data_IF_786987205024
#
_entry.id   IF_786987205024
#
_cell.length_a   1.000
_cell.length_b   1.000
_cell.length_c   1.000
_cell.angle_alpha   90.00
_cell.angle_beta   90.00
_cell.angle_gamma   90.00
#
_symmetry.space_group_name_H-M   'P 1'
#
loop_
_entity.id
_entity.type
_entity.pdbx_description
1 polymer ?
#
# COMPACT_ATOMS: atom_id res chain seq x y z
N UNK A 1 -21.13 -21.32 -38.07
CA UNK A 1 -21.67 -20.20 -38.79
C UNK A 1 -20.56 -19.07 -39.56
N UNK A 2 -20.18 -19.82 -40.40
CA UNK A 2 -18.99 -19.18 -41.00
C UNK A 2 -19.81 -17.62 -41.67
N UNK A 3 -19.07 -16.52 -41.77
CA UNK A 3 -18.59 -15.93 -42.72
C UNK A 3 -17.56 -14.92 -42.93
N UNK A 4 -16.71 -15.16 -43.88
CA UNK A 4 -15.32 -14.56 -44.08
C UNK A 4 -15.77 -13.35 -45.57
N UNK A 5 -14.84 -12.38 -45.33
CA UNK A 5 -14.76 -11.04 -45.97
C UNK A 5 -13.47 -10.42 -45.95
N UNK A 6 -12.54 -10.81 -46.22
CA UNK A 6 -12.01 -10.32 -48.09
C UNK A 6 -11.59 -8.63 -48.25
N UNK A 7 -10.67 -8.43 -48.81
CA UNK A 7 -9.63 -7.32 -48.81
C UNK A 7 -10.04 -6.94 -50.15
N UNK A 8 -9.99 -5.67 -49.95
CA UNK A 8 -9.40 -4.37 -51.18
C UNK A 8 -8.03 -3.77 -51.21
N UNK A 9 -7.46 -4.22 -52.07
CA UNK A 9 -5.81 -4.01 -52.45
C UNK A 9 -6.55 -3.04 -53.36
N UNK A 10 -5.88 -1.31 -53.52
CA UNK A 10 -5.82 -0.68 -54.67
C UNK A 10 -4.04 -0.44 -54.54
N UNK A 11 -3.74 -0.77 -55.69
CA UNK A 11 -2.29 -0.43 -56.28
C UNK A 11 -2.13 1.05 -56.95
N UNK A 12 -0.70 1.88 -56.79
CA UNK A 12 -0.75 2.33 -57.74
C UNK A 12 0.75 3.07 -57.88
N UNK A 13 1.18 2.85 -59.04
CA UNK A 13 2.83 2.55 -59.52
C UNK A 13 3.17 4.45 -59.77
N UNK A 14 4.31 4.44 -59.49
CA UNK A 14 5.39 5.53 -59.78
C UNK A 14 6.47 5.40 -59.64
N UNK A 15 7.74 4.51 -60.56
CA UNK A 15 9.01 5.17 -60.50
C UNK A 15 9.34 6.53 -60.67
N UNK A 16 10.04 7.18 -60.11
CA UNK A 16 11.26 8.24 -60.36
C UNK A 16 12.16 8.32 -59.52
N UNK A 17 13.44 7.72 -60.23
CA UNK A 17 14.81 7.82 -59.61
C UNK A 17 15.47 9.29 -60.32
N UNK A 18 16.17 9.92 -59.12
CA UNK A 18 16.52 10.64 -59.13
C UNK A 18 17.99 10.99 -58.36
N UNK A 19 19.46 11.33 -58.75
CA UNK A 19 20.37 10.94 -57.68
C UNK A 19 20.64 12.29 -57.39
N UNK A 20 20.46 12.45 -55.90
CA UNK A 20 21.06 13.63 -55.07
C UNK A 20 21.92 13.39 -53.82
N UNK A 21 22.71 13.21 -54.00
CA UNK A 21 23.62 13.31 -52.17
C UNK A 21 23.13 15.04 -51.99
N UNK A 22 22.97 14.43 -50.65
CA UNK A 22 23.21 15.98 -49.25
C UNK A 22 22.54 14.99 -48.10
N UNK A 23 22.99 15.38 -47.34
CA UNK A 23 23.53 14.58 -45.62
C UNK A 23 21.56 14.34 -44.64
N UNK A 24 21.57 13.15 -44.97
CA UNK A 24 20.17 12.84 -44.20
C UNK A 24 20.52 13.74 -42.55
N UNK A 25 19.47 14.57 -41.65
CA UNK A 25 19.05 14.42 -40.58
C UNK A 25 18.27 13.30 -40.32
N UNK A 26 19.06 12.47 -39.03
CA UNK A 26 18.49 11.09 -38.21
C UNK A 26 16.82 10.99 -38.54
N UNK A 27 16.48 10.59 -39.19
CA UNK A 27 15.20 9.97 -38.74
C UNK A 27 14.84 9.61 -37.03
N UNK A 28 13.90 10.92 -36.55
CA UNK A 28 13.79 10.43 -35.10
C UNK A 28 13.09 8.99 -34.82
N UNK A 29 13.79 8.00 -34.13
CA UNK A 29 13.12 6.91 -33.73
C UNK A 29 11.71 7.56 -33.06
N UNK A 30 11.01 7.72 -33.21
CA UNK A 30 9.53 8.11 -33.63
C UNK A 30 8.49 6.78 -33.20
N UNK A 31 8.18 6.20 -32.38
CA UNK A 31 6.65 5.28 -32.22
C UNK A 31 7.17 3.84 -32.22
N UNK A 32 7.99 3.49 -30.94
CA UNK A 32 7.73 2.26 -30.38
C UNK A 32 7.10 2.84 -29.17
N UNK A 33 5.93 2.51 -28.42
CA UNK A 33 5.70 2.35 -27.44
C UNK A 33 6.45 1.64 -26.18
N UNK A 34 7.11 2.86 -25.34
CA UNK A 34 8.05 2.40 -24.39
C UNK A 34 6.92 0.71 -23.46
N UNK A 35 8.06 -0.40 -23.48
CA UNK A 35 7.85 -1.38 -22.59
C UNK A 35 7.07 -1.23 -21.68
N UNK A 36 5.86 -1.55 -20.95
CA UNK A 36 5.66 -1.66 -19.40
C UNK A 36 6.72 -1.39 -18.73
N UNK A 37 6.91 -0.54 -17.74
CA UNK A 37 7.69 -1.00 -16.89
C UNK A 37 7.03 -1.94 -15.87
N UNK A 38 8.63 -2.64 -15.67
CA UNK A 38 8.06 -3.79 -14.80
C UNK A 38 8.21 -2.98 -13.34
N UNK A 39 7.30 -3.76 -12.36
CA UNK A 39 7.13 -3.61 -11.21
C UNK A 39 8.31 -4.63 -9.95
N UNK A 40 8.94 -4.28 -9.45
CA UNK A 40 9.87 -5.13 -8.78
C UNK A 40 11.51 -4.18 -8.48
N UNK A 41 12.37 -5.35 -7.76
CA UNK A 41 13.90 -4.60 -7.07
C UNK A 41 14.42 -3.27 -7.52
N UNK A 42 13.89 -3.21 -8.85
CA UNK A 42 14.12 -1.53 -9.29
C UNK A 42 14.02 -0.28 -9.01
N UNK A 43 12.43 -0.80 -8.44
CA UNK A 43 11.13 0.50 -8.15
C UNK A 43 10.44 -0.04 -9.13
N UNK A 44 9.93 1.44 -8.84
CA UNK A 44 8.63 1.18 -10.15
C UNK A 44 8.34 2.97 -10.01
N UNK A 45 8.03 3.70 -11.49
CA UNK A 45 7.67 4.70 -12.10
C UNK A 45 8.89 5.52 -11.64
N UNK A 46 10.09 5.11 -11.88
CA UNK A 46 11.19 6.09 -10.81
C UNK A 46 11.39 5.97 -9.32
N UNK A 47 10.59 5.33 -8.31
CA UNK A 47 10.52 5.66 -6.94
C UNK A 47 11.19 3.92 -6.99
N UNK A 48 12.05 4.07 -6.24
CA UNK A 48 13.41 3.02 -5.44
C UNK A 48 13.03 2.06 -4.46
N UNK A 49 13.38 1.65 -3.95
CA UNK A 49 13.20 0.83 -2.67
C UNK A 49 14.84 1.22 -1.70
N UNK A 50 14.24 2.14 -0.72
CA UNK A 50 14.60 3.36 0.42
C UNK A 50 15.45 4.59 -0.04
N UNK A 51 14.30 4.53 -1.02
CA UNK A 51 13.87 6.40 -1.50
C UNK A 51 13.39 7.00 -0.38
N UNK A 52 14.19 8.42 -0.48
CA UNK A 52 13.28 9.51 0.65
C UNK A 52 11.94 10.14 0.76
N UNK A 53 11.15 10.20 1.40
CA UNK A 53 10.11 10.84 1.33
C UNK A 53 10.11 12.28 -0.03
N UNK A 54 11.18 13.20 1.05
CA UNK A 54 11.18 14.31 -0.32
C UNK A 54 11.82 14.05 -1.96
N UNK A 55 12.51 13.36 -2.15
CA UNK A 55 13.27 12.24 -2.92
C UNK A 55 12.29 11.96 -3.99
N UNK A 56 11.06 11.68 -3.34
CA UNK A 56 10.17 10.69 -4.24
C UNK A 56 9.50 11.69 -4.37
N UNK A 57 8.36 12.77 -3.31
CA UNK A 57 7.77 13.73 -3.78
C UNK A 57 8.32 14.84 -5.21
N UNK A 58 9.80 15.34 -5.08
CA UNK A 58 10.36 15.80 -6.16
C UNK A 58 10.52 15.64 -7.45
N UNK A 59 10.52 14.19 -7.49
CA UNK A 59 10.82 13.24 -8.58
C UNK A 59 9.13 13.72 -9.37
N UNK A 60 7.68 13.92 -8.98
CA UNK A 60 6.62 14.10 -9.78
C UNK A 60 5.74 12.80 -9.90
N UNK A 61 6.21 12.04 -9.66
CA UNK A 61 5.63 10.31 -9.76
C UNK A 61 4.67 10.20 -8.48
N UNK A 62 4.63 10.48 -7.91
CA UNK A 62 3.46 10.99 -6.62
C UNK A 62 2.46 12.10 -6.42
N UNK A 63 1.41 11.92 -6.50
CA UNK A 63 0.60 13.43 -6.11
C UNK A 63 1.34 14.12 -4.90
N UNK A 64 1.61 15.56 -4.90
CA UNK A 64 2.03 16.14 -3.84
C UNK A 64 1.04 16.16 -2.66
N UNK A 65 0.12 15.82 -2.51
CA UNK A 65 -0.96 15.47 -1.16
C UNK A 65 -1.16 14.42 -0.56
N UNK A 66 -0.86 13.44 0.47
CA UNK A 66 -1.05 12.40 0.87
C UNK A 66 -2.59 12.80 0.96
N UNK A 67 -2.85 10.84 0.83
CA UNK A 67 -3.90 10.07 0.84
C UNK A 67 -4.20 9.57 2.30
N UNK A 68 -2.69 9.59 2.92
CA UNK A 68 -3.23 9.17 4.17
C UNK A 68 -2.26 9.86 5.24
N UNK A 69 -2.80 9.89 6.23
CA UNK A 69 -1.29 9.88 7.47
C UNK A 69 -1.55 9.48 8.84
N UNK A 70 -2.59 8.53 8.85
CA UNK A 70 -2.82 7.39 9.86
C UNK A 70 -1.86 6.99 10.92
N UNK A 71 -1.34 6.88 11.63
CA UNK A 71 -0.73 6.21 13.25
C UNK A 71 0.63 6.27 12.32
N UNK A 72 1.10 7.81 12.13
CA UNK A 72 2.23 8.12 11.41
C UNK A 72 2.71 7.65 10.10
N UNK A 73 2.10 6.59 9.07
CA UNK A 73 2.38 6.56 8.00
C UNK A 73 2.02 7.78 7.07
N UNK A 74 2.56 8.19 5.93
CA UNK A 74 2.16 9.10 5.15
C UNK A 74 2.11 8.28 3.84
N UNK A 75 0.91 7.65 3.56
CA UNK A 75 0.23 7.60 2.03
C UNK A 75 0.28 8.23 1.00
N UNK A 76 0.85 8.35 -0.05
CA UNK A 76 0.37 8.85 -1.49
C UNK A 76 0.37 8.17 -2.66
N UNK A 77 -0.90 8.68 -3.25
CA UNK A 77 -0.96 7.80 -4.71
C UNK A 77 -0.10 8.39 -5.86
N UNK A 78 -0.21 7.39 -6.63
CA UNK A 78 0.73 7.93 -7.58
C UNK A 78 -0.19 9.07 -8.34
N UNK A 79 1.06 10.06 -9.11
CA UNK A 79 0.48 10.81 -10.22
C UNK A 79 -0.23 10.58 -10.93
N UNK A 80 -2.23 11.09 -10.60
CA UNK A 80 -2.85 10.77 -11.47
C UNK A 80 -3.65 9.71 -10.91
N UNK A 81 -3.31 9.37 -9.78
CA UNK A 81 -4.24 8.35 -8.90
C UNK A 81 -5.34 9.25 -8.10
N UNK A 82 -6.27 8.18 -7.18
CA UNK A 82 -7.04 9.63 -6.29
C UNK A 82 -6.31 10.23 -5.57
N UNK A 83 -7.32 11.78 -5.62
CA UNK A 83 -6.88 12.77 -4.83
C UNK A 83 -7.54 12.21 -3.10
N UNK A 84 -7.16 13.09 -2.10
CA UNK A 84 -7.46 12.70 -0.81
C UNK A 84 -8.65 13.29 -0.73
N UNK A 85 -9.26 12.37 0.34
CA UNK A 85 -10.15 12.50 0.65
C UNK A 85 -10.56 13.44 1.99
N UNK A 86 -10.87 14.04 2.32
CA UNK A 86 -10.50 15.51 3.46
C UNK A 86 -11.65 14.85 4.32
N UNK A 87 -12.63 14.40 4.10
CA UNK A 87 -13.75 13.73 4.73
C UNK A 87 -13.09 11.99 5.68
N UNK A 88 -12.58 11.73 4.68
CA UNK A 88 -11.82 10.30 5.50
C UNK A 88 -10.65 10.43 6.07
N UNK A 89 -9.85 11.63 5.63
CA UNK A 89 -8.32 11.84 6.31
C UNK A 89 -9.27 12.52 7.91
N UNK A 90 -9.92 13.42 7.67
CA UNK A 90 -11.00 13.91 8.70
C UNK A 90 -10.93 12.85 10.40
N UNK A 91 -11.74 11.40 9.44
CA UNK A 91 -12.44 10.92 10.22
C UNK A 91 -10.80 9.89 10.95
N UNK A 92 -9.57 9.62 10.16
CA UNK A 92 -8.56 9.07 10.28
C UNK A 92 -8.10 9.36 11.81
N UNK A 93 -8.16 11.10 11.29
CA UNK A 93 -7.49 11.94 12.77
C UNK A 93 -8.16 11.94 13.63
N UNK A 94 -9.19 11.96 14.00
CA UNK A 94 -10.28 11.99 14.36
C UNK A 94 -10.59 10.57 15.77
N UNK A 95 -10.67 9.48 15.45
CA UNK A 95 -10.55 7.92 15.62
C UNK A 95 -9.08 7.92 16.22
N UNK A 96 -7.95 8.38 15.78
CA UNK A 96 -6.31 8.15 15.75
C UNK A 96 -6.55 8.99 17.26
N UNK A 97 -6.77 10.22 17.53
CA UNK A 97 -6.57 11.36 18.35
C UNK A 97 -7.72 10.44 19.44
N UNK A 98 -8.89 10.13 19.55
CA UNK A 98 -9.32 9.37 20.42
C UNK A 98 -9.02 7.83 21.12
N UNK A 99 -8.28 7.70 20.20
CA UNK A 99 -7.87 6.17 20.75
C UNK A 99 -6.62 6.44 21.71
N UNK A 100 -5.71 6.78 20.77
CA UNK A 100 -4.76 7.90 21.97
C UNK A 100 -4.72 8.22 23.24
N UNK A 101 -6.19 9.05 23.38
CA UNK A 101 -6.72 10.24 24.20
C UNK A 101 -6.86 9.03 25.23
N UNK A 102 -7.65 7.95 25.19
CA UNK A 102 -8.47 6.45 26.02
C UNK A 102 -7.31 5.97 26.29
N UNK A 103 -6.50 5.73 25.34
CA UNK A 103 -5.40 4.81 25.99
C UNK A 103 -4.41 5.32 27.11
N UNK A 104 -4.04 6.61 26.54
CA UNK A 104 -2.98 6.87 27.49
C UNK A 104 -3.96 7.46 29.21
N UNK A 105 -4.99 7.64 29.06
CA UNK A 105 -6.24 7.57 30.29
C UNK A 105 -5.67 6.05 31.55
N UNK A 106 -6.02 5.58 30.11
CA UNK A 106 -6.06 3.95 30.57
C UNK A 106 -4.67 3.44 30.87
N UNK A 107 -3.68 3.96 30.58
CA UNK A 107 -2.05 3.31 31.16
C UNK A 107 -1.52 4.40 32.13
N UNK A 108 -2.81 5.50 32.36
CA UNK A 108 -2.24 6.89 33.57
C UNK A 108 -3.27 5.89 34.49
N UNK A 109 -3.90 4.77 34.81
CA UNK A 109 -4.81 4.33 35.56
C UNK A 109 -3.59 3.46 36.80
N UNK A 110 -3.41 4.31 37.80
CA UNK A 110 -2.99 3.13 39.06
C UNK A 110 -3.56 2.12 39.22
N UNK A 111 -3.00 0.69 39.59
CA UNK A 111 -3.72 -0.49 40.29
C UNK A 111 -4.00 0.23 42.24
N UNK A 112 -5.39 -0.11 42.05
CA UNK A 112 -5.99 0.63 43.73
C UNK A 112 -4.91 -0.39 44.46
N UNK A 113 -4.80 -0.29 45.45
CA UNK A 113 -4.37 -1.51 46.50
C UNK A 113 -5.62 -2.40 47.29
N UNK A 114 -5.24 -3.39 46.97
CA UNK A 114 -7.09 -4.47 47.78
C UNK A 114 -7.62 -3.51 49.19
N UNK A 115 -8.60 -4.01 49.01
CA UNK A 115 -9.39 -3.25 50.48
C UNK A 115 -9.06 -4.36 51.29
N UNK A 116 -8.18 -3.33 52.49
CA UNK A 116 -7.44 -3.87 53.60
C UNK A 116 -8.49 -4.59 54.41
N UNK A 117 -8.38 -5.91 54.95
CA UNK A 117 -9.46 -6.58 56.18
C UNK A 117 -10.09 -5.95 56.77
N UNK A 118 -11.10 -5.50 56.87
CA UNK A 118 -12.32 -4.80 58.29
C UNK A 118 -12.19 -3.55 57.52
N UNK A 119 -12.20 -2.76 56.55
CA UNK A 119 -12.86 -1.60 55.40
C UNK A 119 -13.85 -1.48 55.78
N UNK A 120 -14.47 -0.33 55.91
CA UNK A 120 -16.10 -0.13 55.74
C UNK A 120 -16.86 -0.46 54.68
N UNK A 121 -18.03 -0.15 54.99
CA UNK A 121 -18.93 -0.28 53.75
C UNK A 121 -18.85 0.70 52.93
N UNK A 122 -18.78 2.25 53.90
CA UNK A 122 -18.37 3.21 52.28
C UNK A 122 -16.74 2.94 52.10
N UNK A 123 -16.31 2.51 52.66
CA UNK A 123 -14.53 2.63 51.96
C UNK A 123 -14.99 1.53 50.85
N UNK A 124 -15.82 0.18 51.46
CA UNK A 124 -15.79 -0.65 50.40
C UNK A 124 -16.16 -0.01 49.00
N UNK A 125 -17.49 0.64 49.05
CA UNK A 125 -18.69 1.17 48.39
C UNK A 125 -17.29 2.43 47.20
N UNK A 126 -16.85 2.98 47.85
CA UNK A 126 -15.93 4.12 46.96
C UNK A 126 -14.95 3.48 46.03
N UNK A 127 -14.40 1.97 46.43
CA UNK A 127 -13.43 1.33 45.90
C UNK A 127 -14.12 1.00 44.81
N UNK A 128 -15.59 0.24 45.06
CA UNK A 128 -15.95 -0.82 43.96
C UNK A 128 -16.27 0.40 42.69
N UNK A 129 -17.35 1.44 42.86
CA UNK A 129 -17.12 2.67 42.09
C UNK A 129 -15.87 3.18 41.38
N UNK A 130 -15.04 3.20 41.71
CA UNK A 130 -13.40 3.40 41.37
C UNK A 130 -13.30 2.66 40.10
N UNK A 131 -13.11 1.20 40.97
CA UNK A 131 -12.69 0.28 39.93
C UNK A 131 -14.22 -0.10 39.14
N UNK A 132 -14.97 0.13 38.80
CA UNK A 132 -16.17 0.44 37.57
C UNK A 132 -15.97 1.64 36.79
N UNK A 133 -15.25 2.95 37.48
CA UNK A 133 -15.18 3.67 36.23
C UNK A 133 -13.56 3.20 35.44
N UNK A 134 -12.98 3.01 36.31
CA UNK A 134 -11.34 2.67 35.31
C UNK A 134 -12.01 1.01 34.40
N UNK A 135 -12.55 0.67 34.56
CA UNK A 135 -13.22 -0.95 33.80
C UNK A 135 -14.09 -0.69 32.93
N UNK A 136 -14.78 0.43 33.17
CA UNK A 136 -15.75 1.34 32.27
C UNK A 136 -14.74 2.27 31.01
N UNK A 137 -13.26 2.50 31.57
CA UNK A 137 -12.78 3.58 30.66
C UNK A 137 -11.55 2.68 29.59
N UNK A 138 -11.04 1.40 30.43
CA UNK A 138 -10.59 -0.05 29.67
C UNK A 138 -11.60 -0.29 28.49
N UNK A 139 -12.66 -0.30 29.11
CA UNK A 139 -13.79 -1.03 27.58
C UNK A 139 -14.23 0.15 26.31
N UNK A 140 -14.00 1.74 27.33
CA UNK A 140 -13.80 2.67 25.73
C UNK A 140 -12.51 3.14 25.49
N UNK A 141 -11.80 2.66 26.35
CA UNK A 141 -10.09 2.35 25.01
C UNK A 141 -10.10 1.22 24.58
N UNK A 142 -10.34 0.20 24.55
CA UNK A 142 -10.54 -1.20 24.01
C UNK A 142 -11.80 -1.14 22.40
N UNK A 143 -12.45 -0.39 22.58
CA UNK A 143 -13.74 0.69 21.73
C UNK A 143 -13.17 1.27 20.95
N UNK A 144 -12.36 1.74 21.20
CA UNK A 144 -11.39 3.39 20.33
C UNK A 144 -10.46 2.01 19.96
N UNK A 145 -9.79 1.63 20.20
CA UNK A 145 -8.67 0.91 19.41
C UNK A 145 -9.09 -0.02 18.08
N UNK A 146 -10.56 0.02 18.13
CA UNK A 146 -11.06 -1.24 17.41
C UNK A 146 -11.41 -0.65 16.11
N UNK A 147 -11.82 0.76 16.82
CA UNK A 147 -12.47 1.38 15.59
C UNK A 147 -11.43 1.82 14.68
N UNK A 148 -10.52 2.31 15.23
CA UNK A 148 -8.53 2.72 14.83
C UNK A 148 -8.26 1.16 13.80
N UNK A 149 -8.43 0.05 14.42
CA UNK A 149 -7.97 -0.87 13.09
C UNK A 149 -9.00 -1.02 12.72
N UNK A 150 -10.23 -0.46 12.06
CA UNK A 150 -10.86 -0.59 11.26
C UNK A 150 -10.71 0.59 9.88
N UNK A 151 -10.10 1.75 10.81
CA UNK A 151 -9.60 1.92 9.99
C UNK A 151 -8.25 2.27 9.13
N UNK A 152 -7.42 1.32 9.93
CA UNK A 152 -6.09 1.11 9.24
C UNK A 152 -6.61 -0.15 8.15
N UNK A 153 -7.35 -0.55 8.21
CA UNK A 153 -7.96 -2.01 7.29
C UNK A 153 -8.34 -1.24 5.83
N UNK A 154 -9.50 -0.12 6.23
CA UNK A 154 -10.26 1.12 5.51
C UNK A 154 -8.64 1.56 4.39
N UNK A 155 -7.99 2.46 5.39
CA UNK A 155 -6.73 2.73 4.38
C UNK A 155 -6.03 1.86 3.62
N UNK A 156 -5.47 0.63 4.16
CA UNK A 156 -4.96 0.01 4.01
C UNK A 156 -5.58 -0.71 2.10
N UNK A 157 -6.54 -0.84 2.20
CA UNK A 157 -7.44 -1.21 1.33
C UNK A 157 -7.58 -0.56 -0.01
N UNK A 158 -7.50 1.01 0.36
CA UNK A 158 -7.68 2.21 -0.59
C UNK A 158 -6.54 2.30 -1.01
N UNK A 159 -5.20 1.89 -0.29
CA UNK A 159 -4.25 2.20 -0.56
C UNK A 159 -3.26 1.46 -1.97
N UNK A 160 -3.87 0.08 -1.49
CA UNK A 160 -3.46 -1.24 -2.22
C UNK A 160 -4.12 -0.77 -3.94
N UNK A 161 -5.03 -0.86 -3.63
CA UNK A 161 -6.19 -0.32 -4.79
C UNK A 161 -5.88 0.89 -5.89
N UNK A 162 -5.43 1.83 -5.29
CA UNK A 162 -4.88 3.40 -6.06
C UNK A 162 -3.22 2.99 -6.24
N UNK A 163 -2.66 2.21 -5.60
CA UNK A 163 -1.23 1.60 -5.79
C UNK A 163 -0.42 2.94 -5.44
N UNK A 164 0.85 3.19 -4.86
CA UNK A 164 1.30 4.22 -4.29
C UNK A 164 2.67 3.67 -3.65
N UNK A 165 3.27 4.91 -2.76
CA UNK A 165 4.09 4.98 -1.26
C UNK A 165 3.80 5.00 -0.34
N UNK A 166 4.12 4.41 0.71
CA UNK A 166 3.51 4.99 1.81
C UNK A 166 5.32 5.20 2.64
N UNK A 167 5.02 5.79 3.16
CA UNK A 167 6.56 6.31 3.87
C UNK A 167 6.02 6.32 5.64
N UNK A 168 7.16 5.73 6.07
CA UNK A 168 7.35 5.69 7.92
C UNK A 168 8.19 6.72 8.11
N UNK A 169 8.61 6.73 9.36
CA UNK A 169 9.60 6.97 10.22
C UNK A 169 10.94 6.95 9.60
N UNK A 170 11.03 5.96 9.22
CA UNK A 170 12.65 5.59 8.73
C UNK A 170 13.15 5.84 7.22
N UNK A 171 11.78 6.15 6.08
CA UNK A 171 11.72 6.39 5.00
C UNK A 171 10.23 5.34 4.33
N UNK A 172 10.72 4.97 3.28
CA UNK A 172 9.77 4.49 1.93
C UNK A 172 9.78 2.93 3.04
N UNK A 173 8.54 2.66 3.22
CA UNK A 173 8.06 1.25 3.57
C UNK A 173 7.60 0.63 2.97
N UNK A 174 6.35 1.13 1.83
CA UNK A 174 5.93 0.18 1.11
C UNK A 174 5.88 0.69 -0.30
N UNK A 175 6.00 0.27 -1.48
CA UNK A 175 5.33 0.74 -2.77
C UNK A 175 3.93 -0.29 -2.98
N UNK A 176 2.89 0.29 -3.32
CA UNK A 176 2.01 -0.88 -3.91
C UNK A 176 1.85 -0.60 -5.60
N UNK A 177 1.81 -1.70 -5.83
CA UNK A 177 1.91 -1.63 -7.56
C UNK A 177 0.34 -1.20 -7.83
N UNK A 178 0.07 -0.13 -9.14
CA UNK A 178 -1.54 0.21 -9.75
C UNK A 178 -1.97 -1.32 -10.09
N UNK A 179 -3.37 -1.36 -10.36
CA UNK A 179 -3.60 -2.24 -11.08
C UNK A 179 -3.24 -2.82 -12.62
N UNK A 180 -2.38 -2.08 -13.52
CA UNK A 180 -1.67 -2.55 -14.67
C UNK A 180 -0.43 -2.94 -14.24
N UNK A 181 0.08 -2.28 -13.13
CA UNK A 181 1.96 -3.10 -13.47
C UNK A 181 1.93 -4.51 -12.92
N UNK A 182 2.88 -5.27 -13.30
CA UNK A 182 2.97 -6.47 -13.35
C UNK A 182 4.77 -6.69 -12.86
N UNK A 183 4.92 -8.12 -12.25
CA UNK A 183 6.15 -8.42 -11.95
C UNK A 183 7.16 -8.56 -13.21
N UNK A 184 8.04 -9.22 -12.95
CA UNK A 184 8.76 -9.40 -14.33
C UNK A 184 8.33 -11.15 -14.75
N UNK A 185 7.77 -11.84 -13.87
CA UNK A 185 7.05 -13.21 -13.59
C UNK A 185 5.31 -12.69 -14.40
N UNK A 186 5.14 -11.82 -14.79
CA UNK A 186 3.90 -11.33 -15.31
C UNK A 186 2.67 -11.09 -13.86
N UNK A 187 3.27 -11.70 -12.82
CA UNK A 187 2.42 -11.48 -12.16
C UNK A 187 1.88 -9.93 -11.35
N UNK A 188 0.61 -9.93 -11.32
CA UNK A 188 0.21 -8.80 -9.98
C UNK A 188 -1.65 -8.65 -10.35
N UNK A 189 -2.38 -7.96 -9.86
CA UNK A 189 -4.10 -7.46 -9.93
C UNK A 189 -4.63 -8.60 -10.86
N UNK A 190 -4.98 -9.12 -10.39
CA UNK A 190 -5.99 -10.37 -11.49
C UNK A 190 -5.42 -11.46 -11.96
N UNK A 191 -4.06 -11.78 -11.76
CA UNK A 191 -3.48 -13.23 -12.15
C UNK A 191 -4.29 -14.00 -10.98
N UNK A 192 -4.08 -15.57 -11.37
CA UNK A 192 -4.56 -16.33 -10.29
C UNK A 192 -3.45 -17.04 -9.26
N UNK A 193 -4.24 -17.57 -8.27
CA UNK A 193 -3.02 -18.28 -7.20
C UNK A 193 -2.40 -19.06 -8.17
N UNK A 194 -2.69 -19.97 -9.13
CA UNK A 194 -2.28 -20.99 -9.77
C UNK A 194 -0.81 -20.64 -10.20
N UNK A 195 -0.78 -18.88 -10.77
CA UNK A 195 0.42 -18.08 -11.74
C UNK A 195 1.13 -17.99 -10.48
N UNK A 196 0.43 -17.27 -9.88
CA UNK A 196 1.53 -16.97 -9.05
C UNK A 196 1.94 -17.85 -7.87
N UNK A 197 1.82 -19.02 -7.38
CA UNK A 197 2.55 -20.37 -7.04
C UNK A 197 3.45 -20.95 -8.28
N UNK A 198 3.06 -21.05 -9.20
CA UNK A 198 4.08 -21.26 -10.32
C UNK A 198 5.21 -20.32 -10.50
N UNK A 199 4.63 -19.25 -10.71
CA UNK A 199 5.88 -18.01 -11.16
C UNK A 199 7.18 -18.13 -9.46
N UNK A 200 6.61 -18.26 -8.10
CA UNK A 200 7.26 -17.91 -6.84
C UNK A 200 7.36 -19.05 -5.88
N UNK A 201 6.93 -20.20 -6.03
CA UNK A 201 6.80 -21.47 -5.15
C UNK A 201 8.61 -21.36 -5.26
N UNK A 202 9.24 -21.69 -6.13
CA UNK A 202 10.62 -22.21 -6.33
C UNK A 202 11.44 -20.84 -5.95
N UNK A 203 11.39 -19.74 -5.68
CA UNK A 203 11.83 -18.21 -5.55
C UNK A 203 11.08 -18.17 -3.82
N UNK A 204 10.90 -19.09 -2.84
CA UNK A 204 11.04 -19.29 -1.43
C UNK A 204 9.11 -18.72 -1.11
N UNK A 205 8.38 -18.40 -2.01
CA UNK A 205 7.38 -18.35 -1.61
C UNK A 205 6.97 -18.53 -0.18
N UNK A 206 6.22 -18.11 0.67
CA UNK A 206 5.57 -18.60 1.63
C UNK A 206 4.41 -17.68 2.20
N UNK A 207 3.62 -17.96 3.13
CA UNK A 207 2.12 -17.37 3.98
C UNK A 207 2.87 -16.47 4.91
N UNK A 208 3.01 -15.36 4.66
CA UNK A 208 2.91 -14.18 5.96
C UNK A 208 2.03 -14.58 7.41
N UNK A 209 2.40 -13.42 8.67
CA UNK A 209 1.86 -13.99 9.42
C UNK A 209 0.26 -13.22 9.47
N UNK A 210 -0.04 -12.37 8.63
CA UNK A 210 -1.04 -11.88 7.90
C UNK A 210 -2.23 -12.23 7.19
N UNK A 211 -1.46 -13.46 6.38
CA UNK A 211 -2.74 -14.45 5.54
C UNK A 211 -1.77 -14.18 4.09
N UNK A 212 -1.52 -13.09 3.77
CA UNK A 212 -0.70 -12.77 2.35
C UNK A 212 0.44 -13.49 1.75
N UNK A 213 0.91 -13.44 0.82
CA UNK A 213 2.28 -14.35 0.47
C UNK A 213 3.50 -13.51 0.29
N UNK A 214 4.27 -13.96 0.59
CA UNK A 214 5.76 -13.30 0.59
C UNK A 214 6.68 -13.93 0.10
N UNK A 215 7.52 -13.08 -0.86
CA UNK A 215 8.61 -13.48 -1.56
C UNK A 215 9.72 -12.70 -1.45
N UNK A 216 10.83 -12.90 -0.71
CA UNK A 216 11.93 -12.45 -0.60
C UNK A 216 12.31 -11.86 -1.97
N UNK A 217 12.64 -10.40 -2.67
CA UNK A 217 13.06 -9.86 -3.60
C UNK A 217 14.53 -10.15 -4.03
N UNK A 218 15.22 -10.26 -4.63
CA UNK A 218 16.47 -10.69 -5.75
C UNK A 218 16.91 -9.09 -4.96
N UNK A 219 18.70 -9.52 -4.33
CA UNK A 219 19.47 -8.23 -4.16
C UNK A 219 18.51 -7.25 -3.37
N UNK A 220 18.04 -7.33 -2.37
CA UNK A 220 17.26 -6.33 -1.53
C UNK A 220 16.51 -7.16 -0.75
N UNK A 221 17.50 -7.75 1.02
CA UNK A 221 17.17 -8.50 1.67
C UNK A 221 16.01 -8.22 2.63
N UNK A 222 16.25 -6.81 2.64
CA UNK A 222 15.01 -6.41 3.53
C UNK A 222 13.54 -5.91 3.08
N UNK A 223 13.63 -6.17 1.78
CA UNK A 223 12.13 -6.15 0.76
C UNK A 223 11.88 -7.42 0.54
N UNK A 224 10.38 -7.52 0.69
CA UNK A 224 9.67 -9.19 0.09
C UNK A 224 8.53 -8.42 -1.02
N UNK A 225 8.02 -8.79 -2.28
CA UNK A 225 6.84 -8.69 -2.50
C UNK A 225 5.96 -9.01 -1.48
N UNK A 226 4.70 -8.94 -1.37
CA UNK A 226 3.50 -9.49 -0.54
C UNK A 226 2.46 -9.44 -1.79
N UNK A 227 1.63 -10.32 -1.65
CA UNK A 227 0.75 -10.59 -2.51
C UNK A 227 -0.45 -10.66 -1.81
N UNK A 228 -1.53 -10.27 -1.92
CA UNK A 228 -2.65 -10.21 -1.24
C UNK A 228 -3.58 -11.12 -2.41
N UNK A 229 -4.40 -12.26 -1.94
CA UNK A 229 -5.10 -13.06 -2.81
C UNK A 229 -6.80 -12.95 -2.35
N UNK A 230 -7.47 -12.68 -3.17
CA UNK A 230 -8.46 -12.86 -3.02
C UNK A 230 -9.67 -13.93 -3.54
N UNK A 231 -10.26 -14.88 -2.85
CA UNK A 231 -10.42 -16.32 -3.26
C UNK A 231 -9.17 -16.55 -3.82
N UNK A 232 -9.55 -17.00 -5.34
CA UNK A 232 -8.47 -17.60 -6.37
C UNK A 232 -7.47 -16.71 -7.31
N UNK A 233 -7.81 -15.72 -7.09
CA UNK A 233 -7.08 -14.42 -7.80
C UNK A 233 -6.17 -13.56 -6.86
N UNK A 234 -4.86 -12.64 -7.06
CA UNK A 234 -4.19 -11.62 -6.64
C UNK A 234 -5.01 -10.75 -6.85
N UNK A 235 -5.31 -9.96 -5.72
CA UNK A 235 -6.30 -8.91 -5.60
C UNK A 235 -4.96 -7.52 -5.86
N UNK A 236 -3.61 -7.45 -5.13
CA UNK A 236 -3.20 -6.71 -4.93
C UNK A 236 -1.33 -7.06 -4.66
N UNK A 237 -0.78 -6.54 -5.49
CA UNK A 237 1.12 -6.78 -5.32
C UNK A 237 1.70 -5.49 -4.40
N UNK A 238 2.20 -5.66 -3.28
CA UNK A 238 3.41 -4.38 -3.26
C UNK A 238 4.78 -4.92 -2.79
N UNK A 239 5.63 -4.13 -2.74
CA UNK A 239 7.09 -4.39 -2.23
C UNK A 239 7.30 -3.52 -0.91
N UNK A 240 6.96 -4.45 0.19
CA UNK A 240 7.46 -3.63 1.66
C UNK A 240 8.59 -4.02 2.32
N UNK A 241 8.76 -3.38 3.26
CA UNK A 241 9.91 -3.62 4.20
C UNK A 241 8.95 -4.13 5.40
N UNK A 242 8.77 -5.62 5.96
CA UNK A 242 8.64 -5.73 6.84
C UNK A 242 9.11 -4.77 8.42
N UNK A 243 10.32 -4.38 8.39
CA UNK A 243 10.84 -4.37 9.26
C UNK A 243 10.82 -2.63 9.70
N UNK A 244 10.40 -1.87 8.34
CA UNK A 244 9.79 -0.30 8.57
C UNK A 244 8.33 -0.02 9.44
N UNK A 245 8.27 0.53 10.12
CA UNK A 245 7.16 1.25 11.16
C UNK A 245 6.87 2.47 10.36
N UNK A 246 5.89 2.83 10.83
CA UNK A 246 4.80 3.92 10.51
C UNK A 246 5.49 5.11 11.75
N UNK A 247 5.08 4.44 13.08
CA UNK A 247 5.80 5.55 14.23
C UNK A 247 6.93 5.20 14.90
#
# INVERSE_FOLDING_TARGET
>A
MVLTAAAVLIGGVACSSSPGSDGSPGASDAGKPAAPETFGPAGYRGLTLGMAKDAALSGGKLASAPTSTLDGCTDFSYTGGPAPDPARMKAEADVEAKAKDLNKKADELEADPEPKPGASAEESAKSAEKSAKDAQLFADAALASADLAGKREERDKAFVAAGGASFGKDGLRELAAPAEAKTAEGIGAGSSLAELKTAYDAKGMKAGGNGRFQVPLDGKPDWVFEFTVNGDKVGSVSMINPKSKCA
#
